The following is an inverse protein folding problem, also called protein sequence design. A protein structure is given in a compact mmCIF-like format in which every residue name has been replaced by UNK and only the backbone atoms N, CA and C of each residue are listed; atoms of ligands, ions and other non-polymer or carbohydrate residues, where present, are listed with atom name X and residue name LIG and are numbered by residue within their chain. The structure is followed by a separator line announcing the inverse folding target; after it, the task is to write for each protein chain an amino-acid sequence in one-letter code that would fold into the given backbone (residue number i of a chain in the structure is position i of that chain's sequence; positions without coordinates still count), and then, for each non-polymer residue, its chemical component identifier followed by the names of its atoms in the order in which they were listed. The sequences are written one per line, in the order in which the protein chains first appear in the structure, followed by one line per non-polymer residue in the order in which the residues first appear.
data_IF_563981149835
#
_entry.id   IF_563981149835
#
_cell.length_a   1.000
_cell.length_b   1.000
_cell.length_c   1.000
_cell.angle_alpha   90.00
_cell.angle_beta   90.00
_cell.angle_gamma   90.00
#
_symmetry.space_group_name_H-M   'P 1'
#
loop_
_entity.id
_entity.type
_entity.pdbx_description
1 polymer ?
#
# COMPACT_ATOMS: atom_id res chain seq x y z
N UNK A 1 18.19 3.76 -12.21
CA UNK A 1 18.96 4.91 -12.00
C UNK A 1 20.13 5.87 -12.64
N UNK A 2 21.31 4.87 -13.88
CA UNK A 2 22.20 5.28 -14.78
C UNK A 2 21.06 5.40 -15.72
N UNK A 3 20.19 5.02 -16.49
CA UNK A 3 19.52 5.24 -17.51
C UNK A 3 18.31 6.48 -17.51
N UNK A 4 17.54 6.49 -16.11
CA UNK A 4 16.55 7.39 -16.04
C UNK A 4 16.70 8.50 -15.35
N UNK A 5 17.41 8.42 -13.71
CA UNK A 5 18.11 9.47 -13.44
C UNK A 5 19.36 10.08 -13.79
N UNK A 6 20.29 9.48 -14.73
CA UNK A 6 21.14 9.73 -15.23
C UNK A 6 22.46 10.29 -13.84
N UNK A 7 22.31 9.06 -12.94
CA UNK A 7 23.32 9.54 -11.83
C UNK A 7 24.94 9.26 -12.00
N UNK A 8 26.11 9.70 -12.03
CA UNK A 8 26.98 9.24 -12.19
C UNK A 8 27.60 7.77 -10.98
N UNK A 9 27.86 7.12 -11.17
CA UNK A 9 28.53 5.90 -10.62
C UNK A 9 28.14 5.86 -9.07
N UNK A 10 29.18 6.92 -8.35
CA UNK A 10 29.61 7.30 -7.22
C UNK A 10 28.36 7.08 -6.39
N UNK A 11 27.23 8.24 -7.10
CA UNK A 11 25.89 8.50 -6.43
C UNK A 11 25.46 7.85 -6.72
N UNK A 12 25.18 6.67 -7.47
CA UNK A 12 24.55 5.25 -7.43
C UNK A 12 24.76 4.12 -6.39
N UNK A 13 26.46 3.96 -6.05
CA UNK A 13 26.85 3.50 -5.11
C UNK A 13 26.15 3.59 -3.86
N UNK A 14 26.56 5.17 -3.68
CA UNK A 14 26.00 5.87 -2.40
C UNK A 14 24.36 5.52 -2.13
N UNK A 15 23.83 5.54 -3.24
CA UNK A 15 21.87 5.53 -2.80
C UNK A 15 21.72 3.73 -2.32
N UNK A 16 22.19 2.64 -3.49
CA UNK A 16 22.22 1.76 -2.59
C UNK A 16 22.89 1.34 -1.27
N UNK A 17 23.76 2.26 -0.90
CA UNK A 17 24.30 1.81 0.09
C UNK A 17 23.16 2.18 0.97
N UNK A 18 22.66 2.87 1.07
CA UNK A 18 21.54 3.67 1.89
C UNK A 18 20.38 3.08 1.91
N UNK A 19 19.87 2.20 0.59
CA UNK A 19 18.67 1.20 0.09
C UNK A 19 18.97 0.22 1.17
N UNK A 20 20.06 -0.54 1.05
CA UNK A 20 20.69 -1.58 1.80
C UNK A 20 20.36 -1.84 3.41
N UNK A 21 21.24 -0.03 3.86
CA UNK A 21 21.05 -0.28 5.32
C UNK A 21 20.09 -0.22 5.47
N UNK A 22 19.17 0.61 4.86
CA UNK A 22 17.72 0.61 5.51
C UNK A 22 16.89 -0.96 5.18
N UNK A 23 16.95 -1.23 4.43
CA UNK A 23 16.74 -3.09 4.40
C UNK A 23 17.35 -3.81 5.40
N UNK A 24 18.35 -4.21 5.68
CA UNK A 24 19.08 -5.04 6.19
C UNK A 24 18.75 -3.97 7.82
N UNK A 25 19.47 -3.21 8.27
CA UNK A 25 19.12 -3.13 9.76
C UNK A 25 18.89 -2.04 10.32
N UNK A 26 17.55 -0.95 9.50
CA UNK A 26 16.89 0.14 10.44
C UNK A 26 16.04 -0.46 10.33
N UNK A 27 14.78 -1.20 9.52
CA UNK A 27 14.16 -1.62 9.49
C UNK A 27 13.72 -2.84 9.11
N UNK A 28 14.94 -3.57 9.33
CA UNK A 28 14.95 -5.69 9.49
C UNK A 28 14.34 -5.65 7.97
N UNK A 29 13.82 -5.33 7.24
CA UNK A 29 12.66 -5.92 6.14
C UNK A 29 13.55 -7.21 5.56
N UNK A 30 15.02 -7.40 5.53
CA UNK A 30 15.63 -9.32 5.32
C UNK A 30 15.47 -10.31 5.69
N UNK A 31 14.31 -9.61 7.06
CA UNK A 31 14.64 -10.83 8.27
C UNK A 31 13.19 -12.03 7.59
N UNK A 32 12.35 -11.71 6.78
CA UNK A 32 11.30 -12.61 6.06
C UNK A 32 10.75 -11.75 4.44
N UNK A 33 10.60 -12.45 3.88
CA UNK A 33 9.90 -12.21 2.35
C UNK A 33 8.64 -11.52 2.89
N UNK A 34 7.96 -12.21 3.88
CA UNK A 34 6.43 -11.34 4.41
C UNK A 34 7.01 -9.89 4.97
N UNK A 35 7.72 -9.80 5.82
CA UNK A 35 7.83 -8.39 5.92
C UNK A 35 8.44 -7.13 4.92
N UNK A 36 9.23 -7.45 3.83
CA UNK A 36 9.05 -7.05 2.80
C UNK A 36 7.67 -6.73 2.23
N UNK A 37 6.80 -7.63 1.58
CA UNK A 37 5.90 -7.68 1.44
C UNK A 37 5.03 -6.80 1.97
N UNK A 38 4.95 -6.89 3.11
CA UNK A 38 3.74 -5.83 4.00
C UNK A 38 4.17 -4.71 4.33
N UNK A 39 5.82 -4.57 4.00
CA UNK A 39 6.34 -2.95 3.86
C UNK A 39 6.18 -2.38 2.53
N UNK A 40 5.85 -3.12 1.61
CA UNK A 40 5.26 -2.30 0.62
C UNK A 40 3.96 -2.30 0.63
N UNK A 41 2.96 -3.55 0.97
CA UNK A 41 1.87 -2.85 0.96
C UNK A 41 1.40 -1.90 1.72
N UNK A 42 1.93 -1.66 3.39
CA UNK A 42 2.22 -0.48 4.00
C UNK A 42 1.76 0.53 2.67
N UNK A 43 2.82 0.90 1.92
CA UNK A 43 2.36 1.86 1.01
C UNK A 43 1.40 2.62 0.18
N UNK A 44 0.86 0.84 -0.33
CA UNK A 44 -0.13 1.11 -1.05
C UNK A 44 -1.48 1.36 -0.36
N UNK A 45 -1.52 1.43 0.75
CA UNK A 45 -2.58 2.17 2.06
C UNK A 45 -2.81 3.41 1.58
N UNK A 46 -1.52 3.93 1.38
CA UNK A 46 -1.53 5.58 1.45
C UNK A 46 -2.02 5.92 0.01
N UNK A 47 -2.00 5.37 -1.19
CA UNK A 47 -2.34 6.01 -3.10
C UNK A 47 -4.22 4.97 -2.50
N UNK A 48 -4.26 4.02 -2.01
CA UNK A 48 -5.87 3.61 -1.33
C UNK A 48 -6.18 4.74 -1.06
N UNK A 49 -5.46 5.43 0.40
CA UNK A 49 -6.73 6.38 1.29
C UNK A 49 -6.39 7.71 0.23
N UNK A 50 -5.74 8.21 -0.42
CA UNK A 50 -5.79 9.23 -1.80
C UNK A 50 -6.90 9.06 -2.81
N UNK A 51 -6.82 7.79 -3.26
CA UNK A 51 -7.90 7.39 -4.34
C UNK A 51 -9.12 7.26 -4.02
N UNK A 52 -9.38 6.84 -2.76
CA UNK A 52 -10.89 6.94 -1.90
C UNK A 52 -11.09 8.42 -1.88
N UNK A 53 -9.93 9.43 -0.98
CA UNK A 53 -10.76 10.56 -0.74
C UNK A 53 -10.69 11.52 -1.94
N UNK A 54 -10.21 11.06 -2.72
CA UNK A 54 -9.93 11.84 -4.15
C UNK A 54 -11.48 11.84 -5.01
N UNK A 55 -11.91 10.71 -4.91
CA UNK A 55 -12.89 9.79 -5.00
C UNK A 55 -14.50 10.67 -4.52
N UNK A 56 -14.60 10.66 -3.16
CA UNK A 56 -15.12 11.18 -2.28
C UNK A 56 -15.50 13.32 -2.86
N UNK A 57 -13.63 13.85 -2.93
CA UNK A 57 -14.45 15.24 -3.49
C UNK A 57 -14.97 14.87 -4.66
N UNK A 58 -14.87 14.09 -5.54
CA UNK A 58 -15.28 14.19 -7.16
C UNK A 58 -16.73 14.03 -6.79
N UNK A 59 -17.73 13.35 -5.77
CA UNK A 59 -19.02 12.46 -5.16
C UNK A 59 -19.29 11.83 -5.82
N UNK A 60 -17.86 10.59 -5.75
CA UNK A 60 -17.64 9.05 -5.77
C UNK A 60 -17.84 8.64 -4.80
N UNK A 61 -18.17 7.37 -4.40
CA UNK A 61 -18.15 6.47 -3.18
C UNK A 61 -17.36 5.75 -3.45
N UNK A 62 -16.77 4.86 -2.50
CA UNK A 62 -15.73 4.04 -2.14
C UNK A 62 -15.74 3.19 -1.08
N UNK A 63 -15.21 2.08 -1.15
CA UNK A 63 -15.00 0.99 -0.06
C UNK A 63 -13.83 0.01 0.00
N UNK A 64 -12.98 0.34 1.03
CA UNK A 64 -11.61 -0.65 0.98
C UNK A 64 -12.26 -2.08 1.39
N UNK A 65 -11.60 -3.29 0.96
CA UNK A 65 -11.19 -4.17 1.12
C UNK A 65 -10.66 -5.35 1.43
N UNK A 66 -10.20 -5.87 2.44
CA UNK A 66 -9.28 -7.21 2.54
C UNK A 66 -10.07 -8.31 2.74
N UNK A 67 -11.18 -8.48 2.64
CA UNK A 67 -12.10 -9.35 3.56
C UNK A 67 -12.21 -10.48 1.63
N UNK A 68 -11.17 -10.84 1.66
CA UNK A 68 -10.79 -11.87 0.79
C UNK A 68 -9.98 -12.81 0.82
N UNK A 69 -9.88 -13.60 0.33
CA UNK A 69 -8.74 -14.93 -0.06
C UNK A 69 -7.07 -14.89 -0.75
N UNK A 70 -6.59 -14.56 0.24
CA UNK A 70 -5.69 -13.57 -1.07
C UNK A 70 -5.09 -14.69 -2.32
N UNK A 71 -4.89 -16.13 -1.63
CA UNK A 71 -4.06 -17.20 -2.27
C UNK A 71 -4.81 -17.49 -3.78
N UNK A 72 -6.07 -17.73 -3.27
CA UNK A 72 -7.25 -17.58 -5.03
C UNK A 72 -7.82 -16.50 -5.31
N UNK A 73 -7.38 -15.43 -4.89
CA UNK A 73 -7.51 -14.36 -5.81
C UNK A 73 -5.86 -13.92 -6.90
N UNK A 74 -5.01 -14.00 -6.20
CA UNK A 74 -3.46 -14.05 -6.73
C UNK A 74 -3.76 -15.53 -8.02
N UNK A 75 -4.02 -16.61 -7.66
CA UNK A 75 -4.38 -17.54 -8.52
C UNK A 75 -5.43 -17.25 -9.72
N UNK A 76 -6.54 -16.19 -9.83
CA UNK A 76 -7.80 -15.84 -10.80
C UNK A 76 -6.50 -14.91 -11.76
N UNK A 77 -5.71 -13.68 -10.72
CA UNK A 77 -4.71 -12.63 -11.40
C UNK A 77 -4.19 -13.70 -12.26
N UNK A 78 -3.34 -14.49 -11.87
CA UNK A 78 -2.42 -15.10 -13.13
C UNK A 78 -2.68 -15.77 -14.13
N UNK A 79 -4.04 -17.00 -13.67
CA UNK A 79 -4.62 -17.61 -14.62
C UNK A 79 -5.22 -16.47 -15.74
N UNK A 80 -6.84 -15.66 -15.13
CA UNK A 80 -6.96 -15.04 -16.16
C UNK A 80 -6.83 -13.46 -16.35
N UNK A 81 -6.41 -13.38 -15.57
CA UNK A 81 -5.90 -11.58 -16.07
C UNK A 81 -4.12 -11.54 -16.43
N UNK A 82 -3.40 -12.88 -16.49
CA UNK A 82 -2.29 -12.76 -16.83
C UNK A 82 -1.31 -11.58 -15.55
N UNK A 83 -1.43 -11.60 -14.63
CA UNK A 83 -0.70 -10.48 -13.70
C UNK A 83 0.05 -11.57 -12.99
N UNK A 84 1.37 -11.08 -13.19
CA UNK A 84 2.70 -11.32 -12.43
C UNK A 84 2.68 -12.17 -10.62
N UNK A 85 2.16 -12.91 -10.31
CA UNK A 85 2.36 -13.34 -8.68
C UNK A 85 3.55 -13.70 -8.51
N UNK A 86 4.32 -13.97 -9.11
CA UNK A 86 5.76 -13.96 -8.82
C UNK A 86 6.22 -12.81 -8.27
N UNK A 87 6.82 -11.61 -9.08
CA UNK A 87 7.10 -10.76 -9.01
C UNK A 87 5.73 -9.40 -8.02
N UNK A 88 4.70 -9.74 -7.59
CA UNK A 88 3.53 -8.91 -7.29
C UNK A 88 2.76 -9.59 -6.26
N UNK A 89 2.55 -9.13 -5.15
CA UNK A 89 1.19 -9.88 -4.69
C UNK A 89 0.28 -9.24 -4.30
N UNK A 90 -0.90 -9.60 -3.66
CA UNK A 90 -2.47 -8.33 -3.51
C UNK A 90 -2.11 -7.94 -2.08
N UNK A 91 -2.30 -6.94 -2.40
CA UNK A 91 -2.27 -5.87 -0.92
C UNK A 91 -3.52 -5.67 -0.38
N UNK A 92 -4.28 -5.03 -1.20
CA UNK A 92 -5.71 -4.87 -0.70
C UNK A 92 -6.79 -4.65 -1.84
N UNK A 93 -8.38 -4.70 -1.87
CA UNK A 93 -8.78 -4.20 -2.98
C UNK A 93 -9.94 -2.97 -2.81
N UNK A 94 -10.27 -2.11 -3.69
CA UNK A 94 -11.42 -0.88 -3.66
C UNK A 94 -12.30 -1.02 -4.66
N UNK A 95 -13.57 -0.82 -4.41
CA UNK A 95 -14.41 -0.48 -5.15
C UNK A 95 -14.91 0.91 -5.61
N UNK A 96 -14.87 1.19 -6.30
CA UNK A 96 -15.66 2.98 -6.50
C UNK A 96 -17.54 2.66 -7.47
N UNK A 97 -17.75 3.74 -7.17
CA UNK A 97 -19.32 3.95 -8.00
C UNK A 97 -20.36 4.93 -7.10
N UNK A 98 -21.63 4.67 -7.26
CA UNK A 98 -22.44 5.86 -6.73
C UNK A 98 -23.64 4.95 -5.33
N UNK A 99 -23.45 5.07 -4.32
CA UNK A 99 -24.64 4.91 -3.29
C UNK A 99 -25.54 4.32 -4.01
N UNK A 100 -26.36 3.67 -3.70
CA UNK A 100 -28.10 3.43 -3.83
C UNK A 100 -28.47 3.75 -2.50
N UNK A 101 -27.77 4.09 -1.27
CA UNK A 101 -28.63 4.50 0.11
C UNK A 101 -27.54 4.99 0.88
N UNK A 102 -28.45 5.85 1.67
CA UNK A 102 -27.58 6.55 2.59
C UNK A 102 -26.54 5.76 3.54
N UNK A 103 -25.67 5.99 3.76
CA UNK A 103 -24.83 5.82 4.90
C UNK A 103 -24.99 5.92 6.47
N UNK A 104 -24.84 5.12 7.50
CA UNK A 104 -25.07 4.94 8.75
C UNK A 104 -24.10 6.32 8.83
N UNK A 105 -24.51 6.97 10.29
CA UNK A 105 -23.41 7.49 10.68
C UNK A 105 -22.54 7.32 10.93
N UNK A 106 -21.18 8.00 10.73
CA UNK A 106 -19.95 7.16 11.31
C UNK A 106 -19.69 7.42 13.09
N UNK A 107 -19.50 5.77 13.46
CA UNK A 107 -19.05 5.49 14.93
C UNK A 107 -16.87 5.35 14.76
N UNK A 108 -16.72 6.71 15.91
CA UNK A 108 -15.29 6.46 15.76
C UNK A 108 -14.86 6.72 17.73
N UNK A 109 -13.85 6.10 17.55
CA UNK A 109 -13.20 6.70 18.96
C UNK A 109 -13.48 8.12 19.74
N UNK A 110 -13.21 8.82 20.52
CA UNK A 110 -12.84 10.16 20.52
C UNK A 110 -11.52 10.57 20.76
N UNK A 111 -11.44 11.60 20.28
CA UNK A 111 -9.95 12.10 19.77
C UNK A 111 -9.07 12.28 21.13
N UNK A 112 -9.35 12.01 22.51
CA UNK A 112 -8.95 12.29 23.84
C UNK A 112 -8.50 10.05 23.81
N UNK A 113 -9.12 9.72 23.20
CA UNK A 113 -8.50 8.08 23.34
C UNK A 113 -7.58 7.92 22.16
N UNK A 114 -7.33 8.45 21.22
CA UNK A 114 -6.71 8.37 19.89
C UNK A 114 -5.26 9.29 19.69
N UNK A 115 -5.26 10.43 20.58
CA UNK A 115 -4.09 11.46 20.33
C UNK A 115 -4.03 11.83 22.09
N UNK A 116 -2.70 11.57 22.20
CA UNK A 116 -1.42 12.10 23.06
C UNK A 116 -0.64 13.27 22.86
N UNK A 117 -1.03 14.26 23.67
CA UNK A 117 0.39 15.30 23.15
C UNK A 117 1.19 14.71 24.30
N UNK A 118 2.51 15.62 23.97
CA UNK A 118 3.70 15.64 24.53
C UNK A 118 4.30 16.85 24.44
N UNK A 119 4.62 17.53 26.13
CA UNK A 119 5.21 18.93 25.68
C UNK A 119 6.39 18.72 26.35
#
# INVERSE_FOLDING_TARGET
MRKVQKLPDAAIEKKISVCRKFQETDFQLLESERAMFDWACKQTYIALGNMMTTAAMLGIDSCPIEGFERDRIEEIMAADLGIDTDGFGVSCMVTFGFRIREGREKTRQTMEEIVRWYR
#
